data_IF_966283218003
#
_entry.id   IF_966283218003
#
_cell.length_a   1.000
_cell.length_b   1.000
_cell.length_c   1.000
_cell.angle_alpha   90.00
_cell.angle_beta   90.00
_cell.angle_gamma   90.00
#
_symmetry.space_group_name_H-M   'P 1'
#
loop_
_entity.id
_entity.type
_entity.pdbx_description
1 polymer ?
#
# COMPACT_ATOMS: atom_id res chain seq x y z
N UNK A 1 81.12 -4.66 -29.29
CA UNK A 1 79.99 -3.62 -29.08
C UNK A 1 78.92 -3.64 -29.77
N UNK A 2 79.37 -3.83 -31.02
CA UNK A 2 78.39 -3.83 -32.36
C UNK A 2 77.39 -5.11 -32.32
N UNK A 3 77.92 -6.36 -32.49
CA UNK A 3 77.47 -7.36 -32.39
C UNK A 3 75.95 -7.88 -31.11
N UNK A 4 76.25 -6.74 -29.85
CA UNK A 4 75.40 -7.55 -28.85
C UNK A 4 73.96 -6.35 -29.01
N UNK A 5 74.42 -5.16 -29.50
CA UNK A 5 73.05 -4.03 -29.65
C UNK A 5 72.27 -4.78 -30.75
N UNK A 6 72.82 -5.21 -31.79
CA UNK A 6 72.06 -6.35 -32.65
C UNK A 6 71.12 -7.70 -32.63
N UNK A 7 71.62 -8.13 -31.24
CA UNK A 7 70.99 -9.16 -30.53
C UNK A 7 69.54 -8.87 -29.67
N UNK A 8 69.97 -7.60 -28.98
CA UNK A 8 69.19 -6.59 -28.28
C UNK A 8 67.77 -6.49 -28.90
N UNK A 9 67.85 -5.91 -30.25
CA UNK A 9 67.19 -5.58 -31.15
C UNK A 9 66.40 -6.67 -31.46
N UNK A 10 67.05 -8.08 -31.84
CA UNK A 10 66.23 -8.89 -32.20
C UNK A 10 65.59 -9.70 -31.20
N UNK A 11 65.92 -9.41 -29.77
CA UNK A 11 65.12 -10.01 -28.50
C UNK A 11 64.08 -8.95 -28.68
N UNK A 12 64.18 -7.82 -28.63
CA UNK A 12 62.62 -6.97 -28.55
C UNK A 12 61.99 -6.95 -29.80
N UNK A 13 61.82 -7.51 -30.72
CA UNK A 13 61.58 -8.03 -31.53
C UNK A 13 60.69 -9.12 -31.88
N UNK A 14 60.77 -9.81 -31.20
CA UNK A 14 60.75 -11.16 -31.24
C UNK A 14 59.46 -11.46 -30.01
N UNK A 15 59.60 -10.53 -28.67
CA UNK A 15 58.67 -10.40 -27.71
C UNK A 15 57.63 -9.27 -27.93
N UNK A 16 57.63 -8.07 -29.08
CA UNK A 16 56.50 -7.79 -29.67
C UNK A 16 55.56 -8.82 -30.31
N UNK A 17 56.52 -9.69 -31.22
CA UNK A 17 55.94 -10.48 -32.18
C UNK A 17 54.79 -11.68 -31.35
N UNK A 18 55.07 -12.14 -30.33
CA UNK A 18 54.69 -12.95 -29.16
C UNK A 18 53.47 -11.89 -28.15
N UNK A 19 53.96 -10.82 -28.09
CA UNK A 19 52.74 -10.04 -27.24
C UNK A 19 51.66 -9.64 -28.90
N UNK A 20 51.84 -9.55 -29.93
CA UNK A 20 50.92 -9.50 -31.01
C UNK A 20 49.87 -10.65 -31.35
N UNK A 21 51.04 -11.78 -31.27
CA UNK A 21 50.76 -13.09 -31.13
C UNK A 21 49.63 -13.33 -30.07
N UNK A 22 49.63 -12.92 -29.03
CA UNK A 22 48.72 -13.22 -27.42
C UNK A 22 47.56 -12.60 -28.06
N UNK A 23 47.65 -11.35 -28.57
CA UNK A 23 46.24 -10.36 -28.67
C UNK A 23 45.65 -10.83 -29.53
N UNK A 24 45.74 -11.49 -31.01
CA UNK A 24 45.62 -11.85 -31.87
C UNK A 24 45.04 -13.34 -31.47
N UNK A 25 45.45 -14.01 -30.53
CA UNK A 25 44.51 -15.19 -30.02
C UNK A 25 43.62 -15.06 -28.91
N UNK A 26 43.44 -13.60 -28.57
CA UNK A 26 42.51 -13.40 -27.71
C UNK A 26 41.27 -13.05 -28.55
N UNK A 27 40.88 -14.26 -28.90
CA UNK A 27 39.20 -13.98 -29.29
C UNK A 27 38.16 -13.87 -28.77
N UNK A 28 37.64 -12.70 -28.27
CA UNK A 28 36.47 -12.27 -27.39
C UNK A 28 35.29 -13.45 -27.90
N UNK A 29 34.93 -14.40 -27.31
CA UNK A 29 34.00 -15.36 -27.31
C UNK A 29 33.02 -15.13 -26.38
N UNK A 30 32.00 -14.68 -27.52
CA UNK A 30 30.75 -13.85 -27.01
C UNK A 30 29.84 -14.88 -27.52
N UNK A 31 29.59 -15.60 -26.20
CA UNK A 31 28.21 -16.75 -25.95
C UNK A 31 26.96 -15.70 -25.66
N UNK A 32 26.37 -15.74 -26.98
CA UNK A 32 24.93 -15.44 -26.98
C UNK A 32 23.98 -16.84 -25.96
N UNK A 33 23.69 -16.52 -24.96
CA UNK A 33 22.73 -17.31 -24.57
C UNK A 33 21.37 -16.19 -24.26
N UNK A 34 19.93 -17.14 -24.35
CA UNK A 34 18.70 -17.10 -24.52
C UNK A 34 18.36 -18.07 -23.75
N UNK A 35 17.84 -17.21 -22.50
CA UNK A 35 17.21 -18.26 -21.36
C UNK A 35 15.71 -18.16 -21.67
N UNK A 36 14.59 -19.26 -22.17
CA UNK A 36 13.71 -18.32 -22.41
C UNK A 36 12.70 -19.56 -20.86
N UNK A 37 11.94 -18.63 -19.71
CA UNK A 37 11.72 -18.62 -18.37
C UNK A 37 10.42 -18.40 -19.10
N UNK A 38 9.68 -20.00 -17.89
CA UNK A 38 8.63 -19.82 -17.69
C UNK A 38 7.57 -18.91 -17.41
N UNK A 39 5.80 -19.24 -17.42
CA UNK A 39 5.01 -17.73 -17.35
C UNK A 39 4.21 -18.16 -16.41
N UNK A 40 4.06 -17.39 -15.65
CA UNK A 40 3.41 -17.79 -14.57
C UNK A 40 1.55 -17.18 -14.85
N UNK A 41 0.81 -17.90 -15.18
CA UNK A 41 -0.74 -17.56 -15.03
C UNK A 41 -1.60 -18.59 -14.47
N UNK A 42 -2.43 -17.70 -13.87
CA UNK A 42 -3.44 -18.21 -13.17
C UNK A 42 -5.06 -17.84 -13.96
N UNK A 43 -6.49 -18.40 -13.44
CA UNK A 43 -7.24 -18.07 -13.44
C UNK A 43 -8.51 -18.83 -13.07
N UNK A 44 -9.73 -18.15 -13.33
CA UNK A 44 -10.96 -19.31 -12.78
C UNK A 44 -11.73 -19.38 -13.37
N UNK A 45 -11.85 -20.58 -13.25
CA UNK A 45 -12.57 -22.11 -14.77
C UNK A 45 -13.98 -22.61 -13.99
N UNK A 46 -14.81 -22.99 -15.04
CA UNK A 46 -16.10 -23.88 -14.79
C UNK A 46 -17.03 -23.59 -13.64
N UNK A 47 -17.33 -21.55 -13.64
CA UNK A 47 -17.63 -20.93 -12.41
C UNK A 47 -19.11 -20.61 -12.63
N UNK A 48 -19.82 -21.20 -11.86
CA UNK A 48 -21.74 -21.43 -11.74
C UNK A 48 -21.86 -21.40 -10.64
N UNK A 49 -23.09 -20.77 -10.36
CA UNK A 49 -24.02 -21.22 -9.54
C UNK A 49 -25.09 -21.73 -9.32
N UNK A 50 -24.76 -22.81 -8.06
CA UNK A 50 -25.41 -24.21 -8.19
C UNK A 50 -26.93 -23.72 -7.82
N UNK A 51 -27.11 -23.29 -6.64
CA UNK A 51 -28.35 -23.17 -6.06
C UNK A 51 -28.54 -22.00 -4.92
N UNK A 52 -29.44 -21.64 -4.34
CA UNK A 52 -29.62 -21.25 -3.01
C UNK A 52 -31.07 -21.50 -2.46
N UNK A 53 -31.42 -20.97 -1.62
CA UNK A 53 -32.39 -21.18 -0.23
C UNK A 53 -32.18 -20.68 0.92
N UNK A 54 -32.93 -21.47 2.09
CA UNK A 54 -32.77 -21.22 3.42
C UNK A 54 -31.82 -22.11 4.50
N UNK A 55 -31.38 -21.53 4.46
CA UNK A 55 -30.31 -21.72 5.81
C UNK A 55 -30.51 -22.38 7.55
N UNK A 56 -31.20 -23.44 7.34
CA UNK A 56 -31.59 -24.01 8.76
C UNK A 56 -30.78 -24.74 9.68
N UNK A 57 -30.69 -23.61 10.91
CA UNK A 57 -29.35 -23.96 11.66
C UNK A 57 -29.62 -25.76 12.64
N UNK A 58 -29.60 -26.59 12.38
CA UNK A 58 -29.27 -27.88 12.42
C UNK A 58 -30.22 -28.90 11.37
N UNK A 59 -29.95 -28.63 10.02
CA UNK A 59 -31.22 -28.68 8.75
C UNK A 59 -30.31 -29.34 7.71
N UNK A 60 -29.18 -27.92 7.98
CA UNK A 60 -28.73 -27.74 6.66
C UNK A 60 -28.85 -26.98 5.29
N UNK A 61 -28.09 -26.79 4.51
CA UNK A 61 -28.84 -25.84 3.39
C UNK A 61 -30.68 -26.47 2.30
N UNK A 62 -31.60 -25.96 2.43
CA UNK A 62 -32.40 -26.04 2.01
C UNK A 62 -32.72 -25.24 0.87
N UNK A 63 -32.29 -26.48 -0.59
CA UNK A 63 -32.93 -25.16 -1.84
C UNK A 63 -34.42 -24.70 -1.75
N UNK A 64 -34.30 -23.68 -2.41
CA UNK A 64 -35.62 -23.08 -2.66
C UNK A 64 -35.16 -22.19 -3.71
N UNK A 65 -36.26 -22.18 -4.65
CA UNK A 65 -36.31 -20.89 -6.04
C UNK A 65 -36.05 -19.23 -5.90
N UNK A 66 -36.03 -18.99 -4.74
CA UNK A 66 -36.09 -17.63 -4.25
C UNK A 66 -34.59 -16.87 -4.19
N UNK A 67 -33.49 -17.57 -4.07
CA UNK A 67 -32.67 -17.40 -4.05
C UNK A 67 -31.54 -17.56 -5.56
N UNK A 68 -31.52 -16.53 -6.07
CA UNK A 68 -30.47 -16.79 -7.73
C UNK A 68 -29.34 -16.25 -7.80
N UNK A 69 -28.37 -16.58 -8.64
CA UNK A 69 -27.31 -15.99 -8.54
C UNK A 69 -26.81 -16.13 -10.63
N UNK A 70 -25.70 -15.26 -10.42
CA UNK A 70 -24.81 -14.71 -11.55
C UNK A 70 -23.51 -14.96 -11.44
N UNK A 71 -22.68 -15.90 -11.35
CA UNK A 71 -21.48 -16.08 -11.45
C UNK A 71 -20.63 -16.16 -12.63
N UNK A 72 -19.79 -15.17 -13.37
CA UNK A 72 -18.99 -15.01 -14.00
C UNK A 72 -17.55 -14.50 -13.99
N UNK A 73 -16.77 -14.88 -15.23
CA UNK A 73 -15.51 -14.82 -15.15
C UNK A 73 -14.68 -13.54 -15.91
N UNK A 74 -14.26 -12.55 -15.47
CA UNK A 74 -13.24 -11.25 -16.29
C UNK A 74 -12.72 -11.38 -17.08
N UNK A 75 -12.56 -10.74 -17.79
CA UNK A 75 -11.02 -10.66 -19.30
C UNK A 75 -9.86 -10.61 -18.20
N UNK A 76 -10.02 -9.99 -17.21
CA UNK A 76 -8.58 -10.31 -16.68
C UNK A 76 -8.42 -11.26 -15.73
N UNK A 77 -9.36 -12.39 -15.65
CA UNK A 77 -9.20 -13.81 -14.86
C UNK A 77 -9.81 -13.57 -13.49
N UNK A 78 -10.57 -12.28 -12.83
CA UNK A 78 -11.30 -12.60 -11.72
C UNK A 78 -12.62 -13.09 -11.92
N UNK A 79 -12.97 -13.62 -10.56
CA UNK A 79 -14.04 -13.93 -10.47
C UNK A 79 -15.37 -13.28 -9.89
N UNK A 80 -16.08 -12.55 -10.22
CA UNK A 80 -17.19 -12.06 -10.29
C UNK A 80 -18.58 -12.74 -9.80
N UNK A 81 -19.10 -12.38 -8.81
CA UNK A 81 -20.55 -13.59 -7.90
C UNK A 81 -21.28 -12.30 -7.76
N UNK A 82 -22.49 -12.17 -8.30
CA UNK A 82 -23.64 -11.41 -8.28
C UNK A 82 -24.73 -12.47 -7.38
N UNK A 83 -25.41 -12.28 -6.49
CA UNK A 83 -26.41 -13.21 -5.54
C UNK A 83 -27.56 -12.04 -5.36
N UNK A 84 -28.86 -11.95 -5.78
CA UNK A 84 -29.96 -11.69 -5.87
C UNK A 84 -30.70 -12.77 -4.89
N UNK A 85 -32.10 -11.30 -3.83
CA UNK A 85 -32.59 -12.00 -3.10
C UNK A 85 -32.30 -12.94 -1.63
N UNK A 86 -31.32 -12.59 -1.92
CA UNK A 86 -30.67 -13.12 -0.14
C UNK A 86 -31.80 -12.25 0.81
N UNK A 87 -31.49 -13.30 2.32
CA UNK A 87 -32.36 -12.75 3.35
C UNK A 87 -31.77 -13.41 4.23
N UNK A 88 -31.99 -12.98 5.93
CA UNK A 88 -31.52 -13.04 6.92
C UNK A 88 -31.34 -14.21 6.86
N UNK A 89 -30.66 -15.57 7.02
CA UNK A 89 -30.66 -16.89 7.42
C UNK A 89 -30.81 -17.40 5.69
N UNK A 90 -30.35 -16.76 4.70
CA UNK A 90 -30.53 -17.50 3.12
C UNK A 90 -28.91 -17.98 3.08
N UNK A 91 -28.87 -18.78 1.89
CA UNK A 91 -27.59 -19.13 1.61
C UNK A 91 -27.53 -19.30 0.14
N UNK A 92 -26.39 -19.42 -0.42
CA UNK A 92 -26.08 -19.55 -2.03
C UNK A 92 -24.83 -19.96 -2.00
N UNK A 93 -24.66 -21.42 -2.81
CA UNK A 93 -23.74 -22.48 -3.81
C UNK A 93 -23.44 -21.85 -4.76
N UNK A 94 -22.07 -21.45 -4.67
CA UNK A 94 -21.55 -21.14 -5.83
C UNK A 94 -20.21 -22.28 -6.02
N UNK A 95 -19.69 -22.51 -7.26
CA UNK A 95 -18.80 -23.48 -7.37
C UNK A 95 -17.93 -22.73 -8.48
N UNK A 96 -16.70 -23.30 -8.27
CA UNK A 96 -15.51 -22.99 -9.53
C UNK A 96 -14.29 -23.55 -9.06
N UNK A 97 -13.48 -23.44 -10.00
CA UNK A 97 -11.88 -23.69 -10.46
C UNK A 97 -11.41 -23.03 -10.64
N UNK A 98 -10.20 -22.75 -9.47
CA UNK A 98 -8.81 -22.20 -9.99
C UNK A 98 -7.89 -23.25 -10.39
N UNK A 99 -7.52 -22.51 -11.74
CA UNK A 99 -6.69 -22.91 -12.56
C UNK A 99 -5.21 -22.61 -12.90
N UNK A 100 -4.31 -23.10 -13.03
CA UNK A 100 -3.23 -22.96 -13.62
C UNK A 100 -2.94 -23.08 -15.06
N UNK A 101 -2.49 -22.21 -15.51
CA UNK A 101 -2.75 -21.45 -17.35
C UNK A 101 -1.26 -21.98 -17.48
N UNK A 102 -0.24 -21.72 -16.69
CA UNK A 102 0.68 -21.13 -16.98
C UNK A 102 1.77 -22.60 -17.47
N UNK A 103 3.32 -22.35 -17.84
CA UNK A 103 3.95 -23.21 -17.79
C UNK A 103 4.71 -23.57 -16.57
N UNK A 104 4.63 -23.27 -15.35
CA UNK A 104 5.27 -23.60 -13.93
C UNK A 104 4.44 -23.96 -13.25
N UNK A 105 4.65 -24.32 -12.31
CA UNK A 105 3.67 -24.56 -11.14
C UNK A 105 3.94 -23.40 -10.09
N UNK A 106 2.53 -23.21 -9.50
CA UNK A 106 2.07 -21.99 -8.56
C UNK A 106 1.54 -22.35 -7.41
N UNK A 107 2.01 -21.69 -6.64
CA UNK A 107 1.00 -21.52 -5.15
C UNK A 107 0.37 -19.79 -4.98
N UNK A 108 -0.86 -20.62 -4.30
CA UNK A 108 -1.67 -19.40 -4.22
C UNK A 108 -1.29 -18.47 -2.82
N UNK A 109 -1.45 -17.32 -3.04
CA UNK A 109 -0.41 -16.61 -1.46
C UNK A 109 -1.47 -15.56 -0.70
N UNK A 110 -2.54 -15.03 -1.68
CA UNK A 110 -3.39 -13.95 -0.98
C UNK A 110 -4.35 -14.27 -2.27
N UNK A 111 -5.92 -13.31 -2.13
CA UNK A 111 -7.23 -13.08 -2.75
C UNK A 111 -7.24 -11.47 -1.99
N UNK A 112 -7.77 -10.83 -3.33
CA UNK A 112 -8.22 -9.38 -3.40
C UNK A 112 -9.37 -9.12 -3.17
N UNK A 113 -10.07 -8.90 -2.49
CA UNK A 113 -11.47 -8.54 -2.70
C UNK A 113 -12.01 -7.37 -3.33
N UNK A 114 -13.06 -7.30 -4.10
CA UNK A 114 -13.66 -6.01 -4.88
C UNK A 114 -14.85 -5.66 -4.32
N UNK A 115 -15.48 -4.66 -4.38
CA UNK A 115 -16.63 -4.50 -4.24
C UNK A 115 -16.89 -3.20 -2.89
N UNK A 116 -18.30 -2.73 -2.66
CA UNK A 116 -18.67 -1.28 -1.87
C UNK A 116 -19.69 -1.97 -1.52
N UNK A 117 -19.95 -2.94 -1.60
CA UNK A 117 -21.46 -3.28 -0.80
C UNK A 117 -20.74 -3.30 0.75
N UNK A 118 -21.46 -2.55 1.11
CA UNK A 118 -21.33 -2.26 2.97
C UNK A 118 -22.13 -3.43 3.70
N UNK A 119 -22.69 -4.83 2.78
CA UNK A 119 -23.15 -5.67 3.66
C UNK A 119 -22.28 -7.10 3.50
N UNK A 120 -21.09 -6.74 2.64
CA UNK A 120 -20.26 -8.01 3.51
C UNK A 120 -20.00 -8.24 4.14
N UNK A 121 -19.73 -7.62 5.30
CA UNK A 121 -19.96 -8.16 6.99
C UNK A 121 -21.08 -8.45 7.19
N UNK A 122 -22.16 -9.14 6.58
CA UNK A 122 -23.05 -9.83 6.82
C UNK A 122 -23.34 -11.29 6.30
N UNK A 123 -22.29 -11.39 4.84
CA UNK A 123 -22.25 -12.62 4.70
C UNK A 123 -21.17 -13.56 5.52
N UNK A 124 -21.24 -14.96 5.72
CA UNK A 124 -20.50 -15.54 5.98
C UNK A 124 -20.28 -17.07 4.89
N UNK A 125 -19.10 -17.59 5.04
CA UNK A 125 -18.67 -18.83 4.19
C UNK A 125 -18.84 -19.73 5.35
N UNK A 126 -19.57 -20.78 4.85
CA UNK A 126 -20.30 -21.69 5.91
C UNK A 126 -18.87 -22.67 5.64
N UNK A 127 -17.67 -23.31 6.32
CA UNK A 127 -17.04 -24.13 5.88
C UNK A 127 -17.19 -25.34 7.49
N UNK A 128 -17.11 -26.58 7.06
CA UNK A 128 -17.35 -28.05 7.98
C UNK A 128 -18.50 -27.03 8.90
N UNK A 129 -19.22 -26.52 8.94
CA UNK A 129 -20.48 -26.31 9.82
C UNK A 129 -20.05 -24.90 10.50
N UNK A 130 -18.86 -24.57 10.46
CA UNK A 130 -18.88 -23.00 11.25
C UNK A 130 -18.62 -22.13 10.36
N UNK A 131 -19.01 -20.70 10.63
CA UNK A 131 -19.39 -19.57 9.72
C UNK A 131 -17.94 -18.57 9.92
N UNK A 132 -17.26 -18.42 8.82
CA UNK A 132 -15.92 -17.50 8.82
C UNK A 132 -16.52 -16.63 7.79
N UNK A 133 -15.42 -15.66 8.25
CA UNK A 133 -15.55 -14.44 7.34
C UNK A 133 -15.31 -14.82 5.70
N UNK A 134 -15.57 -13.78 5.07
CA UNK A 134 -14.89 -14.04 3.49
C UNK A 134 -13.49 -14.38 3.13
N UNK A 135 -12.70 -13.18 4.48
CA UNK A 135 -11.45 -13.47 4.41
C UNK A 135 -10.88 -14.39 5.08
N UNK A 136 -11.29 -14.61 6.13
CA UNK A 136 -10.74 -15.62 6.90
C UNK A 136 -10.98 -17.10 6.05
N UNK A 137 -11.87 -17.27 5.34
CA UNK A 137 -11.94 -18.80 4.31
C UNK A 137 -11.05 -18.72 3.28
N UNK A 138 -10.55 -17.46 2.35
CA UNK A 138 -9.87 -17.57 1.77
C UNK A 138 -8.24 -17.84 2.13
N UNK A 139 -8.00 -17.35 2.93
CA UNK A 139 -6.68 -17.23 4.06
C UNK A 139 -7.05 -19.16 4.02
N UNK A 140 -7.76 -19.67 3.96
CA UNK A 140 -7.58 -20.95 4.18
C UNK A 140 -7.28 -21.67 3.05
N UNK A 141 -7.35 -21.42 2.32
CA UNK A 141 -6.82 -21.38 0.80
C UNK A 141 -5.31 -21.40 0.20
N UNK A 142 -4.71 -20.11 1.32
CA UNK A 142 -3.08 -19.91 0.80
C UNK A 142 -2.28 -20.73 0.96
N UNK A 143 -1.33 -21.20 0.25
CA UNK A 143 -0.61 -22.12 -0.24
C UNK A 143 -0.77 -23.48 -0.77
N UNK A 144 -1.62 -23.18 -1.18
CA UNK A 144 -2.53 -24.55 -1.90
C UNK A 144 -1.11 -24.10 -3.52
N UNK A 145 -0.97 -25.26 -3.72
CA UNK A 145 -0.11 -25.54 -4.91
C UNK A 145 -1.01 -26.18 -6.02
N UNK A 146 -0.72 -25.54 -7.30
CA UNK A 146 -1.57 -25.76 -8.76
C UNK A 146 -0.47 -26.32 -9.58
N UNK A 147 -0.05 -27.90 -10.11
CA UNK A 147 0.89 -27.95 -11.00
C UNK A 147 0.26 -27.30 -12.63
N UNK A 148 1.70 -27.50 -12.94
CA UNK A 148 1.15 -27.03 -14.66
C UNK A 148 -0.49 -27.86 -15.30
N UNK A 149 -0.97 -27.25 -15.81
CA UNK A 149 -2.69 -27.80 -16.21
C UNK A 149 -3.45 -28.26 -15.51
N UNK A 150 -2.91 -28.13 -13.69
CA UNK A 150 -3.64 -27.99 -12.92
C UNK A 150 -4.97 -27.59 -12.39
N UNK A 151 -5.73 -28.10 -11.45
CA UNK A 151 -7.00 -27.12 -11.18
C UNK A 151 -7.35 -28.10 -9.73
N UNK A 152 -7.90 -26.67 -9.07
CA UNK A 152 -8.36 -27.29 -7.33
C UNK A 152 -10.10 -26.32 -7.83
N UNK A 153 -11.18 -27.67 -7.82
CA UNK A 153 -12.32 -26.99 -6.99
C UNK A 153 -12.35 -26.33 -5.58
N UNK A 154 -13.36 -25.82 -6.32
CA UNK A 154 -13.36 -24.51 -4.67
C UNK A 154 -15.20 -24.78 -4.55
N UNK A 155 -16.31 -25.67 -3.39
CA UNK A 155 -17.43 -25.02 -3.36
C UNK A 155 -17.91 -24.33 -1.83
N UNK A 156 -18.36 -22.77 -2.50
CA UNK A 156 -18.49 -21.84 -1.68
C UNK A 156 -20.25 -21.89 -0.58
N UNK A 157 -20.36 -22.08 0.02
CA UNK A 157 -21.46 -21.82 0.54
C UNK A 157 -21.31 -20.43 1.78
N UNK A 158 -22.03 -19.68 0.74
CA UNK A 158 -22.43 -17.98 1.61
C UNK A 158 -23.68 -18.17 2.19
N UNK A 159 -23.69 -17.46 3.13
CA UNK A 159 -24.67 -17.32 4.01
C UNK A 159 -24.94 -16.43 4.77
N UNK A 160 -26.62 -15.55 4.75
CA UNK A 160 -26.34 -14.47 5.18
C UNK A 160 -26.51 -14.75 6.88
N UNK A 161 -26.12 -13.79 7.43
CA UNK A 161 -26.24 -14.15 8.96
C UNK A 161 -27.58 -13.76 9.55
N UNK A 162 -27.89 -14.64 10.41
CA UNK A 162 -29.80 -14.63 10.73
C UNK A 162 -29.65 -12.83 11.62
N UNK A 163 -28.84 -12.64 12.04
CA UNK A 163 -29.15 -11.74 12.88
C UNK A 163 -29.65 -10.05 11.86
N UNK A 164 -28.89 -10.51 11.02
CA UNK A 164 -29.45 -9.33 9.89
C UNK A 164 -30.38 -8.63 9.87
N UNK A 165 -30.67 -7.18 9.96
CA UNK A 165 -31.66 -6.37 10.25
C UNK A 165 -31.85 -5.63 8.83
N UNK A 166 -32.97 -5.00 8.74
CA UNK A 166 -33.09 -4.22 7.09
C UNK A 166 -32.29 -2.93 7.40
N UNK A 167 -31.85 -2.47 8.84
CA UNK A 167 -30.77 -1.49 8.97
C UNK A 167 -29.50 -2.12 7.63
N UNK A 168 -29.11 -3.28 7.88
CA UNK A 168 -27.54 -3.71 7.76
C UNK A 168 -27.87 -4.83 6.98
N UNK A 169 -28.96 -5.25 6.23
CA UNK A 169 -28.77 -6.20 4.78
C UNK A 169 -30.36 -5.57 4.42
N UNK A 170 -30.46 -4.82 3.64
CA UNK A 170 -31.81 -4.62 3.09
C UNK A 170 -32.31 -5.47 1.62
N UNK A 171 -33.72 -5.75 2.58
CA UNK A 171 -34.69 -6.49 1.51
C UNK A 171 -34.34 -6.08 -0.01
N UNK A 172 -34.27 -7.42 -0.90
CA UNK A 172 -33.91 -7.30 -2.10
C UNK A 172 -32.89 -6.69 -2.91
N UNK A 173 -32.18 -6.33 -2.31
CA UNK A 173 -30.82 -5.48 -2.78
C UNK A 173 -30.34 -7.04 -3.69
N UNK A 174 -29.03 -6.58 -4.43
CA UNK A 174 -28.36 -7.74 -4.84
C UNK A 174 -26.83 -7.44 -4.56
N UNK A 175 -26.38 -8.71 -3.72
CA UNK A 175 -24.74 -8.58 -3.51
C UNK A 175 -23.55 -8.81 -4.54
N UNK A 176 -22.86 -8.49 -4.69
CA UNK A 176 -22.16 -8.46 -5.72
C UNK A 176 -20.54 -8.44 -4.89
N UNK A 177 -19.81 -8.63 -5.24
CA UNK A 177 -18.45 -9.07 -5.00
C UNK A 177 -17.42 -9.84 -5.93
N UNK A 178 -16.05 -9.15 -6.50
CA UNK A 178 -15.20 -9.71 -7.66
C UNK A 178 -13.70 -10.15 -6.52
N UNK A 179 -13.96 -11.42 -7.03
CA UNK A 179 -12.31 -12.31 -6.12
C UNK A 179 -10.89 -12.17 -7.59
N UNK A 180 -9.93 -11.90 -6.85
CA UNK A 180 -9.07 -11.68 -8.07
C UNK A 180 -7.96 -12.90 -6.68
N UNK A 181 -7.13 -13.73 -7.49
CA UNK A 181 -6.27 -14.44 -6.91
C UNK A 181 -4.96 -14.59 -7.19
N UNK A 182 -3.98 -13.83 -6.26
CA UNK A 182 -2.57 -13.89 -6.09
C UNK A 182 -2.04 -14.90 -6.24
N UNK A 183 -1.07 -14.92 -7.17
CA UNK A 183 -0.03 -16.11 -6.85
C UNK A 183 0.82 -16.14 -7.14
N UNK A 184 1.93 -16.96 -6.64
CA UNK A 184 3.91 -16.84 -7.07
C UNK A 184 4.36 -18.37 -7.41
N UNK A 185 5.59 -18.37 -8.08
CA UNK A 185 5.97 -19.53 -8.50
C UNK A 185 6.07 -20.57 -7.65
N UNK A 186 6.19 -21.57 -7.85
CA UNK A 186 6.16 -22.78 -6.32
C UNK A 186 7.26 -22.82 -5.28
N UNK A 187 8.46 -22.00 -6.00
CA UNK A 187 9.54 -22.48 -5.50
C UNK A 187 10.22 -20.92 -4.59
N UNK A 188 8.79 -19.77 -5.12
CA UNK A 188 9.06 -18.51 -4.51
C UNK A 188 8.28 -18.40 -3.25
N UNK A 189 10.03 -18.43 -1.93
CA UNK A 189 9.26 -18.52 -1.00
C UNK A 189 9.12 -16.96 0.01
N UNK A 190 9.31 -15.49 -0.75
CA UNK A 190 9.05 -14.49 -0.87
C UNK A 190 10.37 -14.10 0.11
N UNK A 191 11.48 -14.93 0.44
CA UNK A 191 12.57 -14.35 1.14
C UNK A 191 13.40 -13.39 0.60
N UNK A 192 13.06 -13.35 -0.65
CA UNK A 192 13.89 -12.26 -1.56
C UNK A 192 12.36 -10.82 -1.67
N UNK A 193 11.74 -10.84 -0.97
CA UNK A 193 10.80 -9.46 -0.56
C UNK A 193 11.77 -9.09 -0.02
N UNK A 194 12.81 -7.92 -0.58
CA UNK A 194 12.90 -6.70 0.56
C UNK A 194 11.30 -6.24 0.98
N UNK A 195 10.95 -6.34 2.19
CA UNK A 195 10.14 -5.29 2.61
C UNK A 195 10.65 -3.97 2.20
N UNK A 196 9.64 -2.91 1.37
CA UNK A 196 10.24 -1.74 1.46
C UNK A 196 10.43 -0.76 2.11
N UNK A 197 11.35 -0.11 2.72
CA UNK A 197 12.00 0.24 3.73
C UNK A 197 10.37 1.30 4.00
N UNK A 198 10.43 1.52 5.59
CA UNK A 198 8.80 2.24 5.66
C UNK A 198 9.39 3.47 5.20
N UNK A 199 7.84 3.57 4.52
CA UNK A 199 8.20 5.08 3.59
C UNK A 199 8.69 5.99 4.97
N UNK A 200 9.63 6.82 4.65
CA UNK A 200 9.90 7.59 5.45
C UNK A 200 8.60 8.29 6.74
N UNK A 201 8.57 8.38 7.41
CA UNK A 201 6.84 8.99 8.43
C UNK A 201 7.64 10.42 8.11
N UNK A 202 6.61 11.35 7.53
CA UNK A 202 6.45 12.65 7.52
C UNK A 202 7.10 13.44 8.97
N UNK A 203 8.26 14.19 8.96
CA UNK A 203 8.20 14.69 10.09
C UNK A 203 7.32 15.50 10.72
N UNK A 204 7.23 15.19 11.72
CA UNK A 204 5.86 15.46 12.40
C UNK A 204 6.32 16.99 13.47
N UNK A 205 5.18 17.86 13.19
CA UNK A 205 5.54 19.44 13.97
C UNK A 205 5.19 19.14 15.60
N UNK A 206 6.51 19.54 15.91
CA UNK A 206 6.72 19.56 17.27
C UNK A 206 6.44 21.06 18.29
N UNK A 207 6.96 21.97 17.50
CA UNK A 207 6.42 23.88 17.82
C UNK A 207 6.56 24.76 17.10
N UNK A 208 6.55 25.77 17.26
CA UNK A 208 6.73 26.94 16.72
C UNK A 208 8.04 27.69 17.43
N UNK A 209 9.33 28.02 16.45
CA UNK A 209 10.09 29.32 17.15
C UNK A 209 9.82 30.39 16.67
N UNK A 210 10.23 31.50 16.94
CA UNK A 210 10.65 32.82 16.88
C UNK A 210 12.00 33.48 16.74
N UNK A 211 12.13 34.33 15.82
CA UNK A 211 13.25 34.74 15.92
C UNK A 211 13.25 36.25 15.77
N UNK A 212 13.41 36.87 17.15
CA UNK A 212 13.52 38.49 16.91
C UNK A 212 14.67 38.99 16.10
N UNK A 213 14.29 39.54 15.00
CA UNK A 213 15.18 40.21 14.47
C UNK A 213 15.34 42.22 14.33
N UNK A 214 14.09 42.93 15.08
CA UNK A 214 14.49 43.80 15.52
C UNK A 214 13.11 44.04 16.47
N UNK A 215 13.45 45.90 17.08
CA UNK A 215 13.05 45.92 18.46
C UNK A 215 13.19 47.40 18.74
N UNK A 216 11.79 48.20 18.28
CA UNK A 216 12.28 49.42 19.05
C UNK A 216 11.04 50.00 20.12
N UNK A 217 11.39 51.15 20.83
CA UNK A 217 10.73 51.27 21.98
C UNK A 217 10.55 52.96 21.86
N UNK A 218 9.09 53.37 22.08
CA UNK A 218 8.69 54.79 21.84
C UNK A 218 8.04 55.01 23.15
N UNK A 219 7.64 55.96 23.49
CA UNK A 219 6.31 56.87 24.13
C UNK A 219 5.40 57.56 22.77
N UNK A 220 4.25 57.59 22.82
CA UNK A 220 3.30 57.46 22.03
C UNK A 220 2.28 58.99 22.75
N UNK A 221 3.24 60.46 21.92
CA UNK A 221 2.85 61.43 22.14
C UNK A 221 0.97 61.60 22.29
N UNK A 222 -0.25 60.84 21.47
CA UNK A 222 -1.42 61.15 21.27
C UNK A 222 -1.79 60.39 22.37
N UNK A 223 -1.11 59.14 23.05
CA UNK A 223 -2.09 58.80 23.92
C UNK A 223 -1.25 58.61 25.34
N UNK A 224 -1.02 60.02 25.96
CA UNK A 224 -0.77 60.20 27.06
C UNK A 224 0.51 59.82 27.69
N UNK A 225 1.46 59.48 26.60
CA UNK A 225 3.05 59.13 26.51
C UNK A 225 3.09 58.09 26.96
N UNK A 226 2.30 57.12 26.48
CA UNK A 226 2.05 55.49 26.78
C UNK A 226 3.41 55.16 26.02
N UNK A 227 4.25 53.97 26.70
CA UNK A 227 4.91 53.30 26.61
C UNK A 227 4.66 51.96 25.61
N UNK A 228 5.11 52.45 24.25
CA UNK A 228 5.13 50.94 23.00
C UNK A 228 6.19 50.72 22.79
N UNK A 229 6.06 49.22 22.49
CA UNK A 229 7.15 48.14 21.70
C UNK A 229 6.81 48.21 19.98
N UNK A 230 7.70 47.92 19.45
CA UNK A 230 6.98 47.18 18.14
C UNK A 230 8.41 45.96 17.82
N UNK A 231 8.34 44.68 17.33
CA UNK A 231 8.93 43.94 17.13
C UNK A 231 8.75 43.33 15.98
N UNK A 232 9.94 43.13 15.07
CA UNK A 232 9.56 42.55 14.06
C UNK A 232 10.57 41.06 14.14
N UNK A 233 10.12 39.99 13.40
CA UNK A 233 10.93 38.56 13.49
C UNK A 233 10.54 37.91 12.70
N UNK A 234 11.07 36.89 12.81
CA UNK A 234 11.28 35.72 11.44
C UNK A 234 10.15 34.32 12.30
N UNK A 235 9.16 33.72 11.98
CA UNK A 235 8.65 32.55 12.45
C UNK A 235 8.95 31.28 12.05
N UNK A 236 9.24 29.95 12.42
CA UNK A 236 9.44 28.83 12.10
C UNK A 236 8.45 27.40 12.83
N UNK A 237 8.05 26.92 11.98
CA UNK A 237 8.01 25.46 12.67
C UNK A 237 9.47 24.65 12.94
N UNK A 238 9.05 24.06 14.26
CA UNK A 238 9.75 22.74 14.31
C UNK A 238 9.39 21.63 14.46
N UNK A 239 10.58 21.02 13.82
CA UNK A 239 10.21 19.50 13.76
C UNK A 239 11.02 18.57 14.19
N UNK A 240 10.21 17.15 14.70
CA UNK A 240 10.73 16.08 15.61
C UNK A 240 12.00 15.73 14.62
N UNK A 241 12.74 15.89 13.81
CA UNK A 241 13.87 15.75 13.41
C UNK A 241 15.24 16.99 14.06
N UNK A 242 14.46 17.90 14.04
CA UNK A 242 15.35 19.17 14.31
C UNK A 242 15.12 20.18 13.45
N UNK A 243 14.73 19.89 12.39
CA UNK A 243 14.64 21.06 10.97
C UNK A 243 13.32 22.48 11.30
N UNK A 244 14.49 23.50 11.33
CA UNK A 244 13.07 24.49 11.20
C UNK A 244 12.53 24.91 10.02
N UNK A 245 11.49 25.25 9.68
CA UNK A 245 10.65 25.17 8.52
C UNK A 245 10.10 26.84 8.71
N UNK A 246 10.81 27.73 7.74
CA UNK A 246 10.63 29.03 7.77
C UNK A 246 8.86 29.30 7.21
N UNK A 247 8.09 29.97 7.70
CA UNK A 247 6.63 30.09 7.52
C UNK A 247 6.23 31.62 7.40
N UNK A 248 6.89 32.83 8.19
CA UNK A 248 6.91 34.30 7.59
C UNK A 248 7.79 35.07 8.62
N UNK A 249 7.82 35.71 7.84
CA UNK A 249 8.06 37.84 8.52
C UNK A 249 6.87 38.38 9.71
N UNK A 250 7.02 38.91 10.48
CA UNK A 250 5.66 38.98 11.23
C UNK A 250 6.40 40.68 11.92
N UNK A 251 5.53 41.53 11.68
CA UNK A 251 5.46 42.70 12.49
C UNK A 251 4.44 42.98 13.47
N UNK A 252 4.37 43.28 15.04
CA UNK A 252 3.76 43.48 15.80
C UNK A 252 2.90 44.57 15.61
N UNK A 253 3.49 45.61 14.71
CA UNK A 253 2.90 46.74 15.20
C UNK A 253 3.41 47.65 16.42
N UNK A 254 3.03 48.55 17.34
CA UNK A 254 3.03 49.12 18.56
C UNK A 254 1.94 48.13 19.66
N UNK A 255 3.06 47.69 20.23
CA UNK A 255 2.48 46.89 21.68
C UNK A 255 2.58 47.89 23.05
N UNK A 256 2.04 47.86 23.08
CA UNK A 256 1.79 48.97 24.54
C UNK A 256 1.82 48.21 25.77
N UNK A 257 2.45 48.93 27.06
CA UNK A 257 3.21 48.27 27.81
C UNK A 257 1.73 47.58 28.65
N UNK A 258 2.29 46.59 29.43
CA UNK A 258 0.95 45.40 30.00
C UNK A 258 0.19 44.57 28.68
N UNK A 259 0.67 44.87 27.88
CA UNK A 259 -0.09 44.58 26.67
C UNK A 259 0.26 43.21 25.40
N UNK A 260 -0.22 42.26 25.16
CA UNK A 260 -0.02 41.29 24.10
C UNK A 260 -0.29 41.43 22.54
N UNK A 261 0.51 40.86 21.69
CA UNK A 261 0.03 40.69 20.22
C UNK A 261 0.38 39.03 20.11
N UNK A 262 -0.81 38.48 19.73
CA UNK A 262 -0.73 37.46 19.48
C UNK A 262 -1.28 36.79 17.80
N UNK A 263 -0.99 35.72 17.13
CA UNK A 263 -1.20 34.77 15.88
C UNK A 263 -0.94 33.71 16.12
N UNK A 264 -2.78 33.19 15.32
CA UNK A 264 -2.49 31.74 15.80
C UNK A 264 -1.61 31.16 14.36
N UNK A 265 -0.99 29.57 14.53
CA UNK A 265 -0.47 29.14 13.03
C UNK A 265 -1.31 27.95 13.53
N UNK A 266 -0.96 26.55 12.35
CA UNK A 266 -1.94 25.32 12.31
C UNK A 266 -1.44 24.44 13.96
N UNK A 267 -2.16 24.54 14.85
CA UNK A 267 -2.07 24.03 16.15
C UNK A 267 -1.15 24.60 16.97
N UNK A 268 -0.61 25.68 16.61
CA UNK A 268 0.07 26.36 17.68
C UNK A 268 0.12 28.15 17.63
N UNK A 269 0.26 28.68 18.74
CA UNK A 269 -0.22 30.13 18.75
C UNK A 269 1.11 30.59 19.40
N UNK A 270 1.43 32.47 18.41
CA UNK A 270 2.41 32.79 18.86
C UNK A 270 2.49 34.26 19.84
N UNK A 271 2.33 34.41 20.76
CA UNK A 271 2.19 35.71 21.82
C UNK A 271 3.30 36.20 22.20
N UNK A 272 3.40 37.75 21.60
CA UNK A 272 4.47 38.41 22.07
C UNK A 272 3.83 39.56 23.44
N UNK A 273 4.61 39.52 24.68
CA UNK A 273 4.35 40.08 25.52
C UNK A 273 5.25 41.21 25.90
N UNK A 274 4.79 42.98 25.83
CA UNK A 274 5.07 44.06 26.33
C UNK A 274 5.02 44.10 28.12
N UNK A 275 5.81 43.59 28.72
CA UNK A 275 5.59 43.32 30.42
C UNK A 275 5.40 44.47 30.73
N UNK A 276 4.96 44.73 32.13
CA UNK A 276 5.09 45.95 33.29
C UNK A 276 6.37 46.22 33.43
N UNK A 277 7.60 45.43 33.14
CA UNK A 277 8.69 45.71 33.81
C UNK A 277 9.29 46.28 32.60
N UNK A 278 8.95 46.56 31.54
CA UNK A 278 9.55 47.14 30.81
C UNK A 278 10.54 45.75 29.31
N UNK A 279 10.17 44.75 29.77
CA UNK A 279 11.06 43.00 29.03
C UNK A 279 9.95 42.79 28.07
N UNK A 280 10.19 42.43 27.38
CA UNK A 280 9.33 41.28 26.05
C UNK A 280 9.83 39.84 26.45
N UNK A 281 9.03 39.38 25.60
CA UNK A 281 9.14 37.61 26.16
C UNK A 281 8.27 37.27 25.10
N UNK A 282 8.10 36.07 24.69
CA UNK A 282 7.62 35.24 23.57
C UNK A 282 7.97 33.59 23.84
#
# INVERSE_FOLDING_TARGET
MKKSKFLALVLVVAIMLMGAGYAFWMEDLKIYATVNTGELAFTFANAEFKNGGDYVIHGGPVANDYVSGEVSIAEDGALNIILNNLHPGSYALVKFDMKNIGTIPLKLTDFVFEGENANLDQIVVVADGEPLSLEEYFKTLEGISIDVDGSKTIELLLAVKKCATEENFEEKESFDFTVKGNVRQYNDDGSCEVTPDPEPEDPVKTGLKFVKTYECKGKDQGHNGKQWVEVKGRVYYTFSEGEDEFIENIDTGKIYKGKSWSKNYDGYKLEITYNNNGAISW
#
